data_IF_729878243501
#
_entry.id   IF_729878243501
#
_cell.length_a   1.000
_cell.length_b   1.000
_cell.length_c   1.000
_cell.angle_alpha   90.00
_cell.angle_beta   90.00
_cell.angle_gamma   90.00
#
_symmetry.space_group_name_H-M   'P 1'
#
loop_
_entity.id
_entity.type
_entity.pdbx_description
1 polymer ?
#
# COMPACT_ATOMS: atom_id res chain seq x y z
N UNK A 1 -19.30 -13.09 18.65
CA UNK A 1 -19.30 -14.39 18.76
C UNK A 1 -18.26 -14.45 17.30
N UNK A 2 -17.24 -15.23 17.53
CA UNK A 2 -16.02 -14.96 16.66
C UNK A 2 -16.42 -16.59 15.80
N UNK A 3 -16.93 -16.59 14.45
CA UNK A 3 -16.94 -17.65 14.21
C UNK A 3 -15.30 -18.31 13.74
N UNK A 4 -15.17 -19.13 14.47
CA UNK A 4 -13.73 -19.84 14.14
C UNK A 4 -13.58 -20.42 12.47
N UNK A 5 -13.01 -20.10 11.64
CA UNK A 5 -12.59 -20.58 10.67
C UNK A 5 -11.54 -21.17 10.45
N UNK A 6 -11.51 -22.59 9.95
CA UNK A 6 -10.55 -23.31 9.80
C UNK A 6 -10.23 -23.49 8.20
N UNK A 7 -9.06 -23.21 8.57
CA UNK A 7 -7.90 -23.10 7.32
C UNK A 7 -7.60 -24.52 6.94
N UNK A 8 -7.45 -24.96 5.91
CA UNK A 8 -6.95 -25.82 5.49
C UNK A 8 -5.66 -26.14 4.52
N UNK A 9 -4.87 -25.01 4.67
CA UNK A 9 -3.87 -24.43 3.53
C UNK A 9 -3.58 -22.91 3.29
N UNK A 10 -2.06 -23.37 3.25
CA UNK A 10 -1.40 -22.02 3.55
C UNK A 10 -1.65 -20.67 2.32
N UNK A 11 -1.98 -21.41 1.48
CA UNK A 11 -2.62 -20.67 0.53
C UNK A 11 -3.96 -19.92 0.93
N UNK A 12 -4.57 -20.86 1.43
CA UNK A 12 -6.33 -20.26 1.85
C UNK A 12 -6.18 -19.22 2.84
N UNK A 13 -5.07 -19.28 3.89
CA UNK A 13 -4.77 -18.57 5.01
C UNK A 13 -4.08 -16.97 4.18
N UNK A 14 -3.65 -17.36 3.45
CA UNK A 14 -2.79 -16.31 2.36
C UNK A 14 -3.94 -15.39 1.46
N UNK A 15 -5.10 -16.02 1.00
CA UNK A 15 -6.37 -15.87 0.63
C UNK A 15 -7.76 -15.12 1.56
N UNK A 16 -7.58 -15.51 2.91
CA UNK A 16 -8.19 -14.91 3.65
C UNK A 16 -8.16 -13.63 4.70
N UNK A 17 -5.98 -13.06 4.44
CA UNK A 17 -5.39 -12.34 5.02
C UNK A 17 -5.32 -11.28 3.82
N UNK A 18 -6.28 -11.39 2.61
CA UNK A 18 -6.32 -10.30 1.72
C UNK A 18 -7.82 -10.34 1.67
N UNK A 19 -7.90 -9.22 2.05
CA UNK A 19 -9.13 -8.45 1.88
C UNK A 19 -9.30 -8.26 -0.12
N UNK A 20 -10.06 -8.17 -0.60
CA UNK A 20 -10.69 -8.32 -1.84
C UNK A 20 -10.06 -6.75 -2.18
N UNK A 21 -9.35 -6.22 -3.35
CA UNK A 21 -8.16 -5.36 -3.21
C UNK A 21 -9.54 -4.10 -3.24
N UNK A 22 -10.32 -4.04 -4.20
CA UNK A 22 -11.66 -2.90 -3.80
C UNK A 22 -11.90 -2.72 -2.20
N UNK A 23 -12.05 -3.32 -1.70
CA UNK A 23 -12.54 -3.39 -0.19
C UNK A 23 -11.28 -2.57 0.81
N UNK A 24 -9.77 -2.73 0.18
CA UNK A 24 -8.83 -2.02 0.58
C UNK A 24 -9.07 -1.04 0.02
N UNK A 25 -8.69 -0.35 -1.04
CA UNK A 25 -9.37 0.82 -1.68
C UNK A 25 -10.27 1.62 -1.12
N UNK A 26 -11.66 0.83 -1.15
CA UNK A 26 -12.42 1.62 -0.02
C UNK A 26 -12.18 2.04 1.08
N UNK A 27 -11.81 1.41 2.30
CA UNK A 27 -11.42 1.39 3.34
C UNK A 27 -10.12 2.55 3.24
N UNK A 28 -9.85 2.52 2.44
CA UNK A 28 -8.53 3.45 2.31
C UNK A 28 -9.11 4.99 1.94
N UNK A 29 -10.44 5.49 1.01
CA UNK A 29 -10.79 6.46 0.40
C UNK A 29 -11.81 6.89 1.51
N UNK A 30 -12.04 5.79 2.03
CA UNK A 30 -13.28 6.24 3.77
C UNK A 30 -12.08 6.79 4.72
N UNK A 31 -10.90 6.93 4.77
CA UNK A 31 -10.09 7.40 5.44
C UNK A 31 -9.71 9.29 5.10
N UNK A 32 -10.59 10.24 5.99
CA UNK A 32 -10.93 11.37 5.43
C UNK A 32 -9.76 12.30 6.00
N UNK A 33 -8.57 11.57 6.16
CA UNK A 33 -7.17 11.98 6.29
C UNK A 33 -5.94 12.06 5.46
N UNK A 34 -6.75 11.18 4.20
CA UNK A 34 -5.84 11.54 3.01
C UNK A 34 -6.28 12.16 2.03
N UNK A 35 -4.86 13.49 1.62
CA UNK A 35 -5.21 14.25 0.91
C UNK A 35 -5.74 14.02 -0.41
N UNK A 36 -6.91 14.82 -0.63
CA UNK A 36 -7.85 14.62 -2.31
C UNK A 36 -6.74 14.62 -3.40
N UNK A 37 -5.77 15.47 -3.32
CA UNK A 37 -4.51 15.57 -4.69
C UNK A 37 -3.82 14.21 -4.34
N UNK A 38 -3.98 13.16 -3.76
CA UNK A 38 -2.77 11.90 -3.65
C UNK A 38 -3.93 10.97 -3.94
N UNK A 39 -5.61 11.08 -3.92
CA UNK A 39 -5.93 9.84 -3.96
C UNK A 39 -6.19 9.17 -5.04
N UNK A 40 -5.79 9.62 -6.27
CA UNK A 40 -5.35 8.89 -7.35
C UNK A 40 -3.91 7.59 -7.46
N UNK A 41 -3.34 8.08 -5.99
CA UNK A 41 -2.66 6.68 -5.45
C UNK A 41 -2.98 5.65 -4.65
N UNK A 42 -4.29 5.85 -4.72
CA UNK A 42 -5.02 4.98 -3.39
C UNK A 42 -5.18 3.30 -4.62
N UNK A 43 -5.28 3.10 -5.51
CA UNK A 43 -5.60 1.53 -5.87
C UNK A 43 -3.99 1.40 -6.03
N UNK A 44 -3.28 1.93 -6.22
CA UNK A 44 -1.41 1.93 -6.04
C UNK A 44 -1.14 2.04 -4.56
N UNK A 45 -1.38 2.09 -3.28
CA UNK A 45 -1.20 2.22 -2.22
C UNK A 45 -1.78 0.42 -1.84
N UNK A 46 -3.42 0.70 -2.30
CA UNK A 46 -4.19 -0.84 -2.13
C UNK A 46 -3.18 -2.09 -2.15
N UNK A 47 -2.74 -2.35 -3.63
CA UNK A 47 -1.80 -3.24 -4.08
C UNK A 47 -0.39 -3.04 -3.42
N UNK A 48 0.21 -2.12 -3.82
CA UNK A 48 1.63 -2.17 -3.61
C UNK A 48 2.30 -1.75 -2.35
N UNK A 49 1.20 -1.14 -1.35
CA UNK A 49 1.51 -0.28 -0.10
C UNK A 49 1.26 -1.74 1.01
N UNK A 50 2.25 -2.41 0.88
CA UNK A 50 2.40 -3.73 1.65
C UNK A 50 3.23 -3.36 3.23
N UNK A 51 2.69 -3.37 4.34
CA UNK A 51 3.81 -3.03 5.70
C UNK A 51 4.44 -4.20 5.91
N UNK A 52 4.35 -5.19 5.59
CA UNK A 52 5.64 -6.23 5.47
C UNK A 52 6.74 -6.40 4.36
N UNK A 53 7.59 -6.30 5.00
CA UNK A 53 9.19 -6.11 4.09
C UNK A 53 9.43 -7.49 3.12
N UNK A 54 8.85 -8.23 3.76
CA UNK A 54 9.43 -9.89 2.43
C UNK A 54 8.25 -9.90 1.79
N UNK A 55 7.09 -9.78 1.92
CA UNK A 55 5.61 -9.89 0.99
C UNK A 55 6.02 -8.64 0.29
N UNK A 56 6.24 -7.47 0.24
CA UNK A 56 6.32 -6.09 -0.45
C UNK A 56 7.68 -6.42 -1.48
N UNK A 57 8.79 -6.53 -1.10
CA UNK A 57 9.82 -7.23 -1.55
C UNK A 57 9.31 -8.48 -2.67
N UNK A 58 9.10 -9.46 -2.77
CA UNK A 58 8.44 -10.32 -3.22
C UNK A 58 7.00 -10.09 -4.43
N UNK A 59 6.18 -9.22 -4.06
CA UNK A 59 5.34 -8.77 -5.14
C UNK A 59 6.23 -7.76 -5.71
N UNK A 60 6.72 -6.81 -5.15
CA UNK A 60 7.77 -6.33 -6.33
C UNK A 60 8.68 -6.63 -7.41
N UNK A 61 9.30 -8.49 -7.05
CA UNK A 61 9.75 -8.87 -7.53
C UNK A 61 9.56 -9.71 -8.70
N UNK A 62 8.34 -9.87 -8.60
CA UNK A 62 7.24 -10.99 -9.44
C UNK A 62 6.24 -9.83 -10.19
N UNK A 63 5.89 -8.23 -10.04
CA UNK A 63 5.62 -7.87 -10.98
C UNK A 63 6.46 -7.35 -12.62
N UNK A 64 5.69 -7.73 -13.44
CA UNK A 64 6.19 -7.24 -14.35
C UNK A 64 6.78 -6.09 -14.58
N UNK A 65 8.36 -5.69 -14.84
CA UNK A 65 8.97 -4.48 -14.90
C UNK A 65 8.25 -3.43 -15.82
N UNK A 66 7.58 -3.45 -16.85
CA UNK A 66 7.03 -2.69 -17.16
C UNK A 66 5.75 -1.77 -16.05
N UNK A 67 5.32 -2.60 -15.11
CA UNK A 67 4.38 -2.54 -14.18
C UNK A 67 5.26 -1.54 -13.42
N UNK A 68 5.90 -2.11 -12.89
CA UNK A 68 7.10 -1.45 -11.95
C UNK A 68 7.36 0.02 -12.29
N UNK A 69 7.77 0.43 -13.73
CA UNK A 69 8.11 1.75 -14.34
C UNK A 69 6.90 2.44 -14.03
N UNK A 70 6.02 2.25 -14.87
CA UNK A 70 4.49 3.28 -14.58
C UNK A 70 3.97 3.17 -13.25
N UNK A 71 4.47 2.44 -12.61
CA UNK A 71 3.91 2.85 -10.93
C UNK A 71 4.87 3.69 -10.42
N UNK A 72 6.18 3.76 -10.90
CA UNK A 72 6.97 4.55 -10.36
C UNK A 72 6.92 5.80 -11.24
N UNK A 73 6.49 6.10 -12.15
CA UNK A 73 5.94 7.26 -12.85
C UNK A 73 4.60 7.73 -12.21
N UNK A 74 4.15 7.10 -11.85
CA UNK A 74 2.64 7.78 -11.17
C UNK A 74 2.79 8.12 -9.78
N UNK A 75 3.35 7.56 -8.72
CA UNK A 75 3.91 7.83 -7.67
C UNK A 75 4.83 9.47 -7.89
N UNK A 76 5.77 9.25 -8.79
CA UNK A 76 6.63 10.61 -8.86
C UNK A 76 5.45 11.67 -9.14
N UNK A 77 4.55 11.38 -10.03
CA UNK A 77 3.99 12.63 -10.36
C UNK A 77 3.23 13.62 -9.13
N UNK A 78 3.38 12.78 -7.80
CA UNK A 78 2.72 13.26 -6.75
C UNK A 78 3.66 13.39 -5.28
N UNK A 79 5.10 13.69 -6.11
CA UNK A 79 6.18 13.53 -4.81
C UNK A 79 6.41 14.37 -3.71
N UNK A 80 6.32 15.53 -4.16
CA UNK A 80 6.13 16.53 -3.30
C UNK A 80 4.95 16.55 -2.59
N UNK A 81 4.10 16.26 -2.51
CA UNK A 81 2.40 16.21 -1.67
C UNK A 81 2.32 15.16 -0.87
N UNK A 82 2.89 13.83 -1.54
CA UNK A 82 3.24 13.22 -0.68
C UNK A 82 4.25 12.78 0.15
N UNK A 83 5.33 13.43 0.00
CA UNK A 83 6.22 13.34 0.83
C UNK A 83 5.98 14.73 2.07
N UNK A 84 5.16 15.48 2.02
CA UNK A 84 4.48 16.38 2.72
C UNK A 84 4.05 15.70 3.65
N UNK A 85 2.95 15.14 3.07
CA UNK A 85 1.84 14.61 4.01
C UNK A 85 2.21 13.46 4.88
N UNK A 86 3.48 12.41 3.92
CA UNK A 86 4.46 11.28 5.05
C UNK A 86 5.09 12.03 6.29
N UNK A 87 5.30 13.23 5.34
CA UNK A 87 6.11 14.19 7.08
C UNK A 87 5.10 15.01 7.56
N UNK A 88 3.87 14.80 7.97
CA UNK A 88 3.23 15.47 8.54
C UNK A 88 2.81 14.59 9.87
N UNK A 89 1.11 15.13 10.61
CA UNK A 89 1.08 15.15 11.85
C UNK A 89 0.94 13.07 12.25
N UNK A 90 1.15 12.54 11.40
CA UNK A 90 1.02 10.63 11.90
C UNK A 90 2.13 10.45 11.84
N UNK A 91 3.24 11.03 11.67
CA UNK A 91 5.01 10.28 11.32
C UNK A 91 5.49 10.40 12.74
N UNK A 92 4.59 11.06 13.45
CA UNK A 92 4.96 11.24 15.27
C UNK A 92 4.29 10.13 16.18
N UNK A 93 2.71 9.49 15.14
CA UNK A 93 1.57 8.84 15.62
C UNK A 93 2.16 7.81 16.59
N UNK A 94 2.28 7.06 17.50
CA UNK A 94 2.38 6.10 17.85
C UNK A 94 1.63 4.61 17.19
N UNK A 95 0.15 5.08 16.74
CA UNK A 95 -0.72 4.49 15.88
C UNK A 95 -0.97 5.35 14.87
N UNK A 96 -0.29 5.09 13.39
CA UNK A 96 -0.59 5.79 12.33
C UNK A 96 -1.73 4.92 11.91
N UNK A 97 -2.63 5.77 11.20
CA UNK A 97 -3.79 5.29 10.47
C UNK A 97 -2.98 4.13 9.23
N UNK A 98 -4.28 2.96 8.76
CA UNK A 98 -3.86 1.78 8.20
C UNK A 98 -3.12 2.63 6.92
N UNK A 99 -4.06 3.89 6.26
CA UNK A 99 -3.43 4.85 5.28
C UNK A 99 -2.41 5.35 4.82
N UNK A 100 -1.61 5.89 6.44
CA UNK A 100 -0.42 6.16 6.66
C UNK A 100 0.36 5.22 6.11
N UNK A 101 0.35 3.92 6.75
CA UNK A 101 1.29 2.90 6.35
C UNK A 101 1.19 2.12 5.27
N UNK A 102 0.24 2.27 4.68
CA UNK A 102 -0.24 1.62 3.34
C UNK A 102 0.33 2.79 2.43
N UNK A 103 0.51 3.85 2.46
CA UNK A 103 1.04 4.99 1.31
C UNK A 103 2.56 5.14 1.84
N UNK A 104 3.30 5.00 3.23
CA UNK A 104 4.49 4.91 3.27
C UNK A 104 5.30 3.41 2.94
N UNK A 105 4.09 2.55 3.10
CA UNK A 105 5.08 1.32 2.11
C UNK A 105 5.12 1.18 0.88
N UNK A 106 4.45 1.86 0.14
CA UNK A 106 4.41 2.13 -1.35
C UNK A 106 5.20 3.24 -1.63
N UNK A 107 5.66 4.48 -0.81
CA UNK A 107 7.25 5.21 -1.29
C UNK A 107 8.50 4.22 -1.13
N UNK A 108 8.30 3.32 -0.12
CA UNK A 108 9.18 2.67 0.14
C UNK A 108 9.86 1.49 -0.86
N UNK A 109 8.72 0.65 -1.57
CA UNK A 109 8.69 -0.33 -2.36
C UNK A 109 9.12 0.57 -3.83
N UNK A 110 8.58 1.47 -4.24
CA UNK A 110 8.83 1.92 -5.49
C UNK A 110 10.78 2.58 -5.63
N UNK A 111 11.03 3.07 -4.04
CA UNK A 111 12.63 3.60 -3.95
C UNK A 111 13.50 2.75 -4.05
N UNK A 112 12.77 0.95 -3.44
CA UNK A 112 13.94 -0.26 -3.73
C UNK A 112 14.13 -0.40 -4.80
N UNK A 113 13.34 0.17 -6.40
CA UNK A 113 13.26 -0.26 -7.13
C UNK A 113 14.39 0.67 -7.92
N UNK A 114 15.45 0.10 -8.47
CA UNK A 114 16.43 1.07 -9.38
C UNK A 114 16.00 0.82 -10.65
N UNK A 115 15.76 2.24 -10.99
CA UNK A 115 15.95 2.32 -12.59
C UNK A 115 16.53 1.45 -13.67
N UNK A 116 15.82 0.87 -14.35
CA UNK A 116 16.49 0.24 -15.13
C UNK A 116 16.80 0.93 -16.48
#
# INVERSE_FOLDING_TARGET
MIAKLNFNSKEEILAAMVLPRSVIQDHLLANDSIPKDIWQLTPHASIFGIADDSVRTSLFKTCPAKEIVKLKEDVLQFDDVLDVWLAGPEADSLNPSEAYVCFSALRMGVDTVKAT
#
